data_IF_504033920607
#
_entry.id   IF_504033920607
#
_cell.length_a   1.000
_cell.length_b   1.000
_cell.length_c   1.000
_cell.angle_alpha   90.00
_cell.angle_beta   90.00
_cell.angle_gamma   90.00
#
_symmetry.space_group_name_H-M   'P 1'
#
loop_
_entity.id
_entity.type
_entity.pdbx_description
1 polymer ?
#
# COMPACT_ATOMS: atom_id res chain seq x y z
N UNK A 1 -23.46 -17.13 -23.08
CA UNK A 1 -23.30 -18.36 -22.11
C UNK A 1 -24.47 -16.91 -20.69
N UNK A 2 -24.69 -17.61 -19.66
CA UNK A 2 -25.50 -17.08 -18.86
C UNK A 2 -24.55 -16.16 -17.56
N UNK A 3 -24.45 -15.10 -17.79
CA UNK A 3 -23.63 -13.82 -16.97
C UNK A 3 -23.32 -14.88 -15.71
N UNK A 4 -23.91 -15.82 -14.61
CA UNK A 4 -24.19 -15.82 -13.62
C UNK A 4 -22.89 -17.13 -13.55
N UNK A 5 -23.34 -18.20 -14.58
CA UNK A 5 -21.89 -19.52 -14.57
C UNK A 5 -20.62 -18.49 -15.05
N UNK A 6 -20.21 -17.73 -15.82
CA UNK A 6 -19.11 -17.46 -16.00
C UNK A 6 -18.90 -16.40 -14.68
N UNK A 7 -19.43 -15.61 -14.09
CA UNK A 7 -19.19 -14.76 -12.86
C UNK A 7 -18.83 -16.38 -11.99
N UNK A 8 -19.31 -16.88 -11.53
CA UNK A 8 -19.19 -18.44 -10.73
C UNK A 8 -18.00 -19.36 -10.91
N UNK A 9 -17.83 -19.40 -12.31
CA UNK A 9 -16.48 -19.77 -12.88
C UNK A 9 -14.97 -19.23 -12.58
N UNK A 10 -15.57 -17.55 -12.47
CA UNK A 10 -14.63 -16.80 -12.49
C UNK A 10 -13.80 -16.93 -11.20
N UNK A 11 -15.30 -16.78 -10.32
CA UNK A 11 -14.61 -16.99 -8.69
C UNK A 11 -13.87 -18.24 -8.58
N UNK A 12 -14.43 -19.36 -8.62
CA UNK A 12 -13.76 -20.37 -8.37
C UNK A 12 -12.34 -20.30 -8.77
N UNK A 13 -12.00 -20.31 -10.21
CA UNK A 13 -10.64 -20.54 -10.46
C UNK A 13 -9.80 -19.64 -10.68
N UNK A 14 -10.27 -18.35 -9.66
CA UNK A 14 -9.44 -17.12 -8.70
C UNK A 14 -9.30 -17.27 -7.62
N UNK A 15 -9.87 -18.15 -6.64
CA UNK A 15 -9.85 -18.83 -5.33
C UNK A 15 -8.91 -19.67 -5.48
N UNK A 16 -8.75 -21.18 -6.65
CA UNK A 16 -7.54 -22.05 -6.90
C UNK A 16 -6.57 -21.40 -7.09
N UNK A 17 -6.34 -19.99 -7.75
CA UNK A 17 -4.91 -19.61 -8.15
C UNK A 17 -4.20 -19.20 -7.11
N UNK A 18 -5.18 -18.51 -6.01
CA UNK A 18 -4.64 -17.80 -5.05
C UNK A 18 -3.80 -19.41 -4.39
N UNK A 19 -4.31 -20.10 -4.34
CA UNK A 19 -3.32 -21.43 -3.61
C UNK A 19 -2.04 -21.39 -4.07
N UNK A 20 -1.94 -20.80 -5.15
CA UNK A 20 0.13 -21.11 -5.75
C UNK A 20 1.09 -20.08 -5.88
N UNK A 21 0.46 -19.42 -4.46
CA UNK A 21 0.85 -18.10 -3.95
C UNK A 21 1.27 -17.06 -4.64
N UNK A 22 0.89 -17.22 -5.90
CA UNK A 22 0.81 -16.06 -6.82
C UNK A 22 0.00 -14.82 -6.25
N UNK A 23 1.05 -12.92 -6.25
CA UNK A 23 0.95 -12.14 -5.92
C UNK A 23 -1.03 -11.70 -6.36
N UNK A 24 -1.70 -11.60 -5.18
CA UNK A 24 -3.28 -11.51 -5.55
C UNK A 24 -3.55 -10.63 -6.56
N UNK A 25 -2.57 -9.09 -6.98
CA UNK A 25 -2.98 -8.54 -8.14
C UNK A 25 -2.91 -8.96 -9.17
N UNK A 26 -1.44 -10.21 -9.69
CA UNK A 26 -1.71 -10.67 -11.26
C UNK A 26 -3.31 -11.40 -11.09
N UNK A 27 -3.66 -12.25 -10.16
CA UNK A 27 -4.62 -12.83 -10.47
C UNK A 27 -6.21 -12.42 -10.48
N UNK A 28 -5.92 -11.41 -10.00
CA UNK A 28 -7.43 -10.27 -10.01
C UNK A 28 -7.41 -9.64 -11.58
N UNK A 29 -6.29 -9.38 -11.99
CA UNK A 29 -6.00 -8.94 -13.36
C UNK A 29 -6.09 -9.36 -14.71
N UNK A 30 -6.04 -10.72 -13.87
CA UNK A 30 -5.90 -11.88 -15.37
C UNK A 30 -7.70 -11.96 -15.15
N UNK A 31 -7.97 -12.51 -13.98
CA UNK A 31 -9.57 -13.26 -14.01
C UNK A 31 -10.85 -11.86 -14.56
N UNK A 32 -10.11 -10.95 -13.86
CA UNK A 32 -11.18 -9.59 -13.99
C UNK A 32 -11.20 -9.19 -15.56
N UNK A 33 -9.85 -9.44 -15.91
CA UNK A 33 -9.85 -9.05 -17.78
C UNK A 33 -10.15 -9.80 -18.51
N UNK A 34 -10.40 -11.59 -18.39
CA UNK A 34 -10.74 -12.61 -18.63
C UNK A 34 -12.09 -12.73 -18.87
N UNK A 35 -12.49 -12.39 -17.36
CA UNK A 35 -13.87 -12.15 -17.28
C UNK A 35 -15.01 -11.08 -18.45
N UNK A 36 -14.19 -10.08 -18.11
CA UNK A 36 -15.12 -8.65 -18.65
C UNK A 36 -15.16 -9.11 -20.34
N UNK A 37 -14.02 -9.44 -20.84
CA UNK A 37 -13.50 -9.78 -22.01
C UNK A 37 -14.46 -10.60 -22.58
N UNK A 38 -14.67 -11.88 -21.89
CA UNK A 38 -15.73 -12.57 -22.30
C UNK A 38 -17.63 -12.22 -22.57
N UNK A 39 -17.57 -11.05 -21.66
CA UNK A 39 -19.22 -10.48 -21.51
C UNK A 39 -19.63 -9.56 -22.19
N UNK A 40 -18.44 -8.75 -23.00
CA UNK A 40 -18.45 -7.34 -23.86
C UNK A 40 -17.61 -7.78 -25.16
N UNK A 41 -16.68 -7.72 -25.15
CA UNK A 41 -15.63 -7.71 -25.92
C UNK A 41 -14.18 -7.69 -25.72
N UNK A 42 -13.31 -7.79 -26.53
CA UNK A 42 -11.90 -7.64 -26.04
C UNK A 42 -11.25 -6.88 -26.24
N UNK A 43 -11.98 -5.57 -26.91
CA UNK A 43 -11.32 -4.20 -26.89
C UNK A 43 -12.22 -3.58 -25.73
N UNK A 44 -13.12 -3.97 -25.53
CA UNK A 44 -13.90 -3.61 -24.01
C UNK A 44 -12.65 -3.77 -22.80
N UNK A 45 -12.23 -4.69 -22.88
CA UNK A 45 -11.82 -5.90 -21.56
C UNK A 45 -10.28 -4.74 -21.76
N UNK A 46 -10.00 -4.44 -23.10
CA UNK A 46 -8.44 -3.66 -23.66
C UNK A 46 -8.55 -2.40 -23.01
N UNK A 47 -10.04 -1.34 -23.07
CA UNK A 47 -10.25 -0.17 -22.82
C UNK A 47 -10.22 -0.09 -21.34
N UNK A 48 -10.61 -1.21 -20.43
CA UNK A 48 -11.21 -1.24 -19.00
C UNK A 48 -10.05 -1.23 -18.13
N UNK A 49 -8.51 -2.09 -18.72
CA UNK A 49 -7.77 -2.36 -18.46
C UNK A 49 -6.39 -1.03 -18.21
N UNK A 50 -6.75 -0.02 -19.44
CA UNK A 50 -5.94 1.19 -19.74
C UNK A 50 -6.57 2.17 -18.77
N UNK A 51 -7.68 1.88 -18.68
CA UNK A 51 -8.36 3.14 -17.58
C UNK A 51 -7.78 3.02 -16.30
N UNK A 52 -7.99 1.37 -16.13
CA UNK A 52 -7.53 1.25 -14.87
C UNK A 52 -5.92 1.58 -14.33
N UNK A 53 -5.38 1.20 -15.05
CA UNK A 53 -4.04 1.37 -15.05
C UNK A 53 -3.74 3.08 -14.86
N UNK A 54 -4.17 4.00 -15.93
CA UNK A 54 -4.50 5.44 -16.25
C UNK A 54 -5.13 6.20 -14.63
N UNK A 55 -6.03 4.98 -14.03
CA UNK A 55 -6.82 5.82 -12.50
C UNK A 55 -5.63 5.70 -11.38
N UNK A 56 -5.13 4.48 -11.16
CA UNK A 56 -3.79 4.04 -10.50
C UNK A 56 -2.79 5.53 -10.92
N UNK A 57 -2.18 5.19 -11.75
CA UNK A 57 -1.41 6.64 -12.28
C UNK A 57 -1.85 7.79 -12.08
N UNK A 58 -3.07 8.25 -12.11
CA UNK A 58 -3.56 9.37 -11.50
C UNK A 58 -4.06 9.36 -10.57
N UNK A 59 -4.05 8.47 -9.36
CA UNK A 59 -4.16 8.25 -8.23
C UNK A 59 -3.73 9.27 -7.08
N UNK A 60 -4.28 10.18 -6.14
CA UNK A 60 -3.70 11.19 -5.11
C UNK A 60 -2.48 10.35 -4.23
N UNK A 61 -2.83 8.90 -4.08
CA UNK A 61 -1.98 8.35 -3.52
C UNK A 61 -0.41 7.82 -3.72
N UNK A 62 0.00 8.08 -4.98
CA UNK A 62 1.24 8.47 -5.82
C UNK A 62 1.89 9.65 -5.59
N UNK A 63 0.90 10.58 -5.46
CA UNK A 63 1.69 11.85 -5.43
C UNK A 63 2.31 12.20 -4.05
N UNK A 64 1.17 11.19 -2.80
CA UNK A 64 1.71 11.81 -1.07
C UNK A 64 2.72 11.02 -1.28
N UNK A 65 3.32 9.51 -1.40
CA UNK A 65 4.59 9.05 -1.29
C UNK A 65 5.69 10.02 -0.92
N UNK A 66 5.73 10.44 -2.21
CA UNK A 66 7.45 11.82 -2.69
C UNK A 66 7.20 13.17 -1.37
N UNK A 67 5.83 13.32 -1.12
CA UNK A 67 5.70 14.85 -0.31
C UNK A 67 5.67 13.93 0.91
N UNK A 68 5.62 12.55 1.57
CA UNK A 68 6.20 12.19 2.93
C UNK A 68 7.41 12.25 2.72
N UNK A 69 8.33 11.61 1.49
CA UNK A 69 9.86 11.61 1.81
C UNK A 69 10.42 13.28 1.69
N UNK A 70 9.50 14.09 1.34
CA UNK A 70 10.21 14.92 1.99
C UNK A 70 10.27 15.67 2.80
N UNK A 71 8.74 15.51 3.54
CA UNK A 71 8.34 16.02 4.89
C UNK A 71 9.67 15.22 5.82
N UNK A 72 9.89 13.98 5.91
CA UNK A 72 11.10 13.17 6.62
C UNK A 72 12.28 13.56 6.23
N UNK A 73 12.33 14.33 5.09
CA UNK A 73 14.11 14.74 4.66
C UNK A 73 13.66 16.09 5.69
N UNK A 74 13.03 16.84 5.18
CA UNK A 74 12.59 18.05 6.23
C UNK A 74 12.61 18.16 7.50
N UNK A 75 12.23 17.57 7.98
CA UNK A 75 11.96 16.77 9.64
C UNK A 75 13.03 16.47 10.39
N UNK A 76 13.71 15.59 9.70
CA UNK A 76 15.50 15.32 9.59
C UNK A 76 16.46 16.41 9.63
N UNK A 77 16.67 17.19 8.68
CA UNK A 77 17.23 18.43 7.90
C UNK A 77 17.22 19.78 9.22
N UNK A 78 16.01 19.65 9.72
CA UNK A 78 15.87 20.53 11.10
C UNK A 78 15.87 20.57 11.92
N UNK A 79 16.55 19.09 12.49
CA UNK A 79 16.94 18.64 13.50
C UNK A 79 15.79 18.27 14.38
N UNK A 80 14.41 17.94 13.86
CA UNK A 80 13.10 17.37 14.57
C UNK A 80 13.13 16.12 14.94
N UNK A 81 14.16 15.14 14.12
CA UNK A 81 13.82 14.05 14.62
C UNK A 81 14.98 13.37 15.79
N UNK A 82 15.97 14.49 15.79
CA UNK A 82 16.97 14.24 16.66
C UNK A 82 16.65 14.58 18.27
N UNK A 83 15.44 15.88 18.12
CA UNK A 83 15.33 16.75 19.15
C UNK A 83 14.07 15.29 20.08
N UNK A 84 13.45 14.86 19.19
CA UNK A 84 12.13 13.71 19.37
C UNK A 84 12.85 12.89 20.20
N UNK A 85 13.66 11.86 19.59
CA UNK A 85 14.50 10.90 19.89
C UNK A 85 15.26 11.09 21.46
N UNK A 86 15.88 12.42 21.37
CA UNK A 86 16.27 13.09 22.93
C UNK A 86 15.33 13.13 24.10
N UNK A 87 13.69 13.62 23.21
CA UNK A 87 12.86 13.70 24.40
C UNK A 87 12.38 12.16 24.76
N UNK A 88 11.88 11.06 23.96
CA UNK A 88 11.98 10.00 23.92
C UNK A 88 12.95 8.94 24.94
N UNK A 89 14.18 9.69 24.69
CA UNK A 89 15.27 8.71 25.81
C UNK A 89 14.98 9.58 26.71
N UNK A 90 15.07 10.45 26.93
CA UNK A 90 14.91 11.03 28.44
C UNK A 90 13.39 10.87 29.56
N UNK A 91 12.96 10.41 28.84
CA UNK A 91 11.40 9.53 29.25
C UNK A 91 11.60 7.96 29.66
N UNK A 92 12.26 7.80 28.60
CA UNK A 92 12.03 5.71 28.53
C UNK A 92 13.36 5.41 28.86
N UNK A 93 14.56 6.06 28.95
CA UNK A 93 15.44 5.58 28.43
C UNK A 93 16.58 5.02 30.22
N UNK A 94 15.61 5.41 30.93
CA UNK A 94 15.88 4.76 32.69
C UNK A 94 15.26 3.50 32.88
N UNK A 95 14.41 2.53 31.82
CA UNK A 95 14.44 1.19 32.07
C UNK A 95 15.37 0.60 31.08
N UNK A 96 15.07 -0.82 31.93
CA UNK A 96 16.08 -1.23 31.12
C UNK A 96 15.75 -2.01 29.62
N UNK A 97 16.38 -1.91 29.07
CA UNK A 97 16.31 -2.06 27.55
C UNK A 97 16.33 0.04 27.14
N UNK A 98 16.16 0.43 27.59
CA UNK A 98 15.43 1.78 27.20
C UNK A 98 16.03 2.53 26.02
N UNK A 99 17.04 1.95 24.94
CA UNK A 99 17.19 2.30 24.03
C UNK A 99 16.73 1.68 22.68
N UNK A 100 16.35 0.49 22.96
CA UNK A 100 14.98 -0.11 21.96
C UNK A 100 14.01 0.39 22.20
N UNK A 101 13.57 1.07 23.14
CA UNK A 101 12.28 1.56 23.51
C UNK A 101 12.24 3.02 23.16
N UNK A 102 13.02 3.68 23.45
CA UNK A 102 13.15 5.43 22.78
C UNK A 102 13.03 5.34 21.27
N UNK A 103 13.97 4.48 20.37
CA UNK A 103 14.14 3.85 19.45
C UNK A 103 12.78 3.66 18.61
N UNK A 104 11.86 2.68 19.67
CA UNK A 104 10.55 1.98 18.80
C UNK A 104 9.33 4.10 19.28
N UNK A 105 9.57 4.27 20.50
CA UNK A 105 8.53 5.04 20.70
C UNK A 105 9.07 6.55 19.76
N UNK A 106 10.53 6.69 19.36
CA UNK A 106 10.69 7.56 17.69
C UNK A 106 10.01 7.39 17.05
N UNK A 107 10.13 6.40 16.52
CA UNK A 107 9.25 5.63 14.98
C UNK A 107 7.92 5.28 15.05
N UNK A 108 7.05 5.28 16.24
CA UNK A 108 6.07 5.24 16.29
C UNK A 108 5.38 6.81 16.60
N UNK A 109 6.25 7.66 16.68
CA UNK A 109 5.82 9.03 16.91
C UNK A 109 6.06 9.40 15.63
N UNK A 110 6.90 9.70 14.96
CA UNK A 110 7.13 9.71 13.61
C UNK A 110 5.98 9.70 12.65
N UNK A 111 5.42 7.68 12.87
CA UNK A 111 4.64 7.48 11.98
C UNK A 111 3.33 7.71 12.32
N UNK A 112 2.36 8.51 13.70
CA UNK A 112 1.71 9.34 14.18
C UNK A 112 1.35 10.42 13.45
N UNK A 113 2.98 11.38 12.97
CA UNK A 113 2.67 12.22 12.52
C UNK A 113 2.14 12.25 10.90
N UNK A 114 2.92 11.66 10.19
CA UNK A 114 3.12 10.88 9.03
C UNK A 114 1.51 10.33 8.58
N UNK A 115 0.43 9.73 9.52
CA UNK A 115 -0.86 9.65 9.44
C UNK A 115 -1.48 8.64 7.82
N UNK A 116 -0.66 8.44 7.09
CA UNK A 116 -0.98 7.53 6.33
C UNK A 116 -0.59 6.41 5.86
N UNK A 117 -1.23 5.18 5.86
CA UNK A 117 -1.05 3.52 5.54
C UNK A 117 0.03 3.49 4.27
N UNK A 118 0.26 4.37 3.19
CA UNK A 118 1.26 3.80 2.32
C UNK A 118 2.27 4.61 2.81
N UNK A 119 2.64 5.17 3.86
CA UNK A 119 4.05 5.89 4.85
C UNK A 119 3.79 4.81 6.07
N UNK A 120 3.41 4.02 6.47
CA UNK A 120 3.60 2.67 7.06
C UNK A 120 3.87 1.54 6.43
N UNK A 121 4.00 1.21 5.18
CA UNK A 121 4.20 -0.04 4.66
C UNK A 121 6.25 1.06 3.79
N UNK A 122 6.22 1.76 3.83
CA UNK A 122 7.24 2.44 3.48
C UNK A 122 8.60 2.56 4.46
N UNK A 123 8.40 2.27 5.42
CA UNK A 123 9.24 2.36 6.79
C UNK A 123 9.43 0.85 7.46
#
# INVERSE_FOLDING_TARGET
MNPTLIGVTGIVFMIMVFMTRMPVAYVMTAVGFLGFSILSSTTAGLNLLAKDFYDVFSSYDLTTVPLFILMGQLAFNAGISSKLYATAFRFLGHTQGGLAIATVAACTAFGAVCGSSAATAAT
#
